data_IF_610020607066
#
_entry.id   IF_610020607066
#
_cell.length_a   1.000
_cell.length_b   1.000
_cell.length_c   1.000
_cell.angle_alpha   90.00
_cell.angle_beta   90.00
_cell.angle_gamma   90.00
#
_symmetry.space_group_name_H-M   'P 1'
#
loop_
_entity.id
_entity.type
_entity.pdbx_description
1 polymer ?
#
# COMPACT_ATOMS: atom_id res chain seq x y z
N UNK A 1 -0.77 -35.45 -3.82
CA UNK A 1 -0.30 -33.95 -2.55
C UNK A 1 -0.52 -32.67 -3.71
N UNK A 2 -1.37 -31.50 -3.92
CA UNK A 2 -1.27 -30.65 -4.64
C UNK A 2 -0.81 -29.23 -3.59
N UNK A 3 0.12 -29.15 -3.09
CA UNK A 3 0.22 -27.75 -2.81
C UNK A 3 -0.68 -26.99 -3.72
N UNK A 4 -1.85 -26.42 -3.51
CA UNK A 4 -2.86 -24.91 -4.27
C UNK A 4 -2.18 -23.87 -3.83
N UNK A 5 -1.28 -23.83 -5.00
CA UNK A 5 -0.56 -22.11 -4.94
C UNK A 5 -1.88 -21.67 -4.67
N UNK A 6 -2.49 -20.94 -4.10
CA UNK A 6 -3.79 -20.08 -4.01
C UNK A 6 -3.72 -18.89 -5.05
N UNK A 7 -4.20 -19.61 -5.93
CA UNK A 7 -4.79 -18.72 -7.08
C UNK A 7 -5.60 -17.70 -7.02
N UNK A 8 -4.90 -16.42 -6.37
CA UNK A 8 -5.51 -15.21 -5.89
C UNK A 8 -6.40 -14.59 -6.90
N UNK A 9 -7.89 -14.84 -6.85
CA UNK A 9 -8.67 -14.30 -7.47
C UNK A 9 -8.93 -12.97 -7.89
N UNK A 10 -8.63 -12.35 -9.15
CA UNK A 10 -8.38 -11.02 -9.74
C UNK A 10 -9.68 -10.89 -9.98
N UNK A 11 -10.59 -8.91 -9.71
CA UNK A 11 -10.16 -8.26 -9.28
C UNK A 11 -10.26 -8.23 -7.21
N UNK A 12 -9.63 -8.15 -6.45
CA UNK A 12 -9.51 -8.56 -5.34
C UNK A 12 -8.94 -7.05 -4.50
N UNK A 13 -9.63 -6.89 -3.28
CA UNK A 13 -9.34 -6.16 -2.34
C UNK A 13 -8.15 -6.21 -1.38
N UNK A 14 -6.76 -5.02 -1.99
CA UNK A 14 -5.51 -5.61 -1.43
C UNK A 14 -5.35 -4.56 -0.35
N UNK A 15 -5.03 -4.75 0.49
CA UNK A 15 -4.25 -3.89 1.69
C UNK A 15 -2.63 -4.13 1.70
N UNK A 16 -2.26 -2.50 1.11
CA UNK A 16 -0.49 -2.22 1.66
C UNK A 16 -0.33 -1.86 2.84
N UNK A 17 0.39 -1.96 3.30
CA UNK A 17 0.68 -1.11 4.57
C UNK A 17 2.02 -0.58 4.60
N UNK A 18 1.78 0.78 4.91
CA UNK A 18 2.70 2.03 4.01
C UNK A 18 3.21 2.12 5.35
N UNK A 19 4.32 2.30 5.85
CA UNK A 19 5.25 3.01 6.59
C UNK A 19 6.27 3.88 6.51
N UNK A 20 5.98 5.48 6.86
CA UNK A 20 6.92 6.76 6.84
C UNK A 20 6.70 7.07 8.25
N UNK A 21 7.38 8.50 7.93
CA UNK A 21 7.76 9.40 8.64
C UNK A 21 6.77 10.50 8.59
N UNK A 22 6.51 11.17 7.75
CA UNK A 22 4.93 11.86 7.36
C UNK A 22 4.23 11.57 6.90
N UNK A 23 2.86 11.78 7.45
CA UNK A 23 1.77 10.37 7.02
C UNK A 23 0.99 11.69 5.79
N UNK A 24 1.21 12.95 5.97
CA UNK A 24 0.68 13.73 4.78
C UNK A 24 1.45 13.72 3.73
N UNK A 25 2.72 13.65 3.50
CA UNK A 25 3.74 13.12 2.50
C UNK A 25 3.46 11.99 2.17
N UNK A 26 3.13 10.63 2.62
CA UNK A 26 2.83 9.91 2.30
C UNK A 26 1.43 9.63 1.41
N UNK A 27 0.59 10.65 2.12
CA UNK A 27 -0.68 10.28 1.14
C UNK A 27 -0.77 10.55 0.27
N UNK A 28 0.33 12.34 0.05
CA UNK A 28 0.37 12.42 -1.09
C UNK A 28 1.39 11.63 -2.04
N UNK A 29 1.61 11.00 -2.16
CA UNK A 29 2.50 10.43 -2.66
C UNK A 29 1.79 9.09 -3.22
N UNK A 30 0.88 8.44 -2.34
CA UNK A 30 0.01 7.23 -2.60
C UNK A 30 -1.19 8.21 -3.50
N UNK A 31 -1.54 9.08 -3.31
CA UNK A 31 -2.76 9.61 -4.44
C UNK A 31 -1.89 9.91 -5.67
N UNK A 32 -0.10 10.36 -5.73
CA UNK A 32 0.26 10.64 -7.12
C UNK A 32 0.46 9.02 -7.68
N UNK A 33 0.85 7.82 -6.86
CA UNK A 33 0.54 6.32 -7.27
C UNK A 33 -0.54 6.35 -8.04
N UNK A 34 -1.37 6.20 -6.88
CA UNK A 34 -2.59 5.32 -7.52
C UNK A 34 -3.50 6.45 -8.17
N UNK A 35 -3.57 7.53 -8.54
CA UNK A 35 -3.92 8.73 -9.28
C UNK A 35 -5.96 8.35 -8.63
N UNK A 36 -6.45 8.82 -9.95
CA UNK A 36 -8.27 8.88 -9.35
C UNK A 36 -8.69 7.21 -8.93
N UNK A 37 -7.58 6.52 -8.84
CA UNK A 37 -8.14 5.08 -8.15
C UNK A 37 -8.79 5.01 -7.09
N UNK A 38 -9.78 4.29 -7.08
CA UNK A 38 -10.63 3.87 -5.74
C UNK A 38 -10.13 3.04 -4.99
N UNK A 39 -9.31 4.50 -3.98
CA UNK A 39 -8.71 3.57 -2.76
C UNK A 39 -9.25 4.19 -1.42
N UNK A 40 -9.10 3.60 -0.34
CA UNK A 40 -8.98 3.84 1.14
C UNK A 40 -7.75 4.12 1.94
N UNK A 41 -7.95 4.85 2.04
CA UNK A 41 -6.42 5.73 3.22
C UNK A 41 -6.76 5.38 4.57
N UNK A 42 -6.39 4.41 5.52
CA UNK A 42 -6.81 4.31 6.87
C UNK A 42 -5.46 3.98 7.75
N UNK A 43 -5.61 5.23 8.90
CA UNK A 43 -4.32 5.40 9.73
C UNK A 43 -4.47 4.36 10.56
N UNK A 44 -3.14 3.45 10.53
CA UNK A 44 -3.06 1.97 11.25
C UNK A 44 -2.79 2.25 12.71
N UNK A 45 -1.15 3.15 12.89
CA UNK A 45 -0.44 3.52 13.62
C UNK A 45 0.35 4.19 13.80
N UNK A 46 0.47 5.13 15.21
CA UNK A 46 2.08 5.35 15.36
C UNK A 46 3.08 4.82 15.89
N UNK A 47 4.48 5.15 15.98
CA UNK A 47 5.43 4.59 16.92
C UNK A 47 4.92 5.09 18.25
N UNK A 48 5.44 4.96 19.21
CA UNK A 48 5.76 5.61 20.82
C UNK A 48 6.81 7.09 20.72
N UNK A 49 7.61 7.28 19.84
CA UNK A 49 7.86 8.57 19.90
C UNK A 49 7.57 9.40 18.70
N UNK A 50 6.40 9.31 17.94
CA UNK A 50 5.84 9.61 16.90
C UNK A 50 7.10 10.34 15.69
N UNK A 51 7.67 9.35 15.26
CA UNK A 51 9.13 9.22 14.49
C UNK A 51 8.39 8.47 13.05
N UNK A 52 7.38 7.50 13.40
CA UNK A 52 7.35 6.80 12.11
C UNK A 52 5.32 6.65 12.50
N UNK A 53 4.96 6.36 11.46
CA UNK A 53 3.19 6.54 11.10
C UNK A 53 2.95 5.28 10.11
N UNK A 54 2.10 4.52 10.48
CA UNK A 54 1.65 3.30 9.76
C UNK A 54 0.36 3.76 8.80
N UNK A 55 0.50 3.43 7.90
CA UNK A 55 -1.24 3.86 7.01
C UNK A 55 -1.15 2.68 6.32
N UNK A 56 -2.80 1.88 5.94
CA UNK A 56 -2.95 1.11 5.32
C UNK A 56 -3.60 1.72 4.40
N UNK A 57 -3.58 1.03 2.53
CA UNK A 57 -3.86 0.99 2.18
C UNK A 57 -4.95 0.40 1.26
N UNK A 58 -6.11 0.64 1.42
CA UNK A 58 -7.38 -0.20 0.95
C UNK A 58 -7.51 -0.19 -0.45
N UNK A 59 -7.41 -0.58 -1.14
CA UNK A 59 -7.68 -0.93 -3.08
C UNK A 59 -7.85 -2.30 -3.81
N UNK A 60 -8.69 -2.19 -4.46
CA UNK A 60 -8.94 -3.04 -5.71
C UNK A 60 -8.11 -3.59 -6.62
N UNK A 61 -7.25 -4.12 -6.34
CA UNK A 61 -5.93 -4.78 -7.82
C UNK A 61 -6.64 -5.40 -8.47
N UNK A 62 -6.57 -5.20 -9.79
CA UNK A 62 -7.00 -6.09 -10.91
C UNK A 62 -5.95 -7.19 -11.43
N UNK A 63 -5.04 -7.33 -11.11
CA UNK A 63 -4.35 -8.41 -11.61
C UNK A 63 -2.96 -8.59 -10.88
N UNK A 64 -1.72 -9.50 -10.60
CA UNK A 64 -0.72 -9.32 -10.25
C UNK A 64 0.27 -8.30 -10.27
N UNK A 65 0.49 -8.00 -11.72
CA UNK A 65 1.16 -6.81 -12.31
C UNK A 65 0.69 -5.79 -11.68
N UNK A 66 -0.73 -5.72 -11.40
CA UNK A 66 -1.60 -3.86 -11.08
C UNK A 66 -0.71 -3.84 -9.44
N UNK A 67 -0.66 -5.23 -9.19
CA UNK A 67 -0.49 -5.15 -7.37
C UNK A 67 1.13 -4.95 -7.22
N UNK A 68 2.12 -5.43 -8.08
CA UNK A 68 3.38 -5.09 -8.55
C UNK A 68 3.70 -3.97 -8.67
N UNK A 69 3.21 -3.33 -9.61
CA UNK A 69 3.46 -1.89 -9.92
C UNK A 69 3.23 -1.15 -9.07
N UNK A 70 1.65 -0.97 -8.24
CA UNK A 70 1.69 -0.15 -7.14
C UNK A 70 2.63 -0.20 -6.25
N UNK A 71 3.30 -1.94 -5.46
CA UNK A 71 3.93 -2.22 -4.67
C UNK A 71 5.15 -1.27 -4.71
N UNK A 72 5.67 -1.46 -6.17
CA UNK A 72 7.05 -1.23 -6.61
C UNK A 72 7.17 0.46 -5.98
N UNK A 73 5.94 1.61 -7.15
CA UNK A 73 5.95 2.53 -7.05
C UNK A 73 5.96 2.98 -5.49
N UNK A 74 5.95 2.80 -4.63
CA UNK A 74 5.14 2.97 -2.97
C UNK A 74 6.85 2.41 -2.53
N UNK A 75 7.12 1.50 -3.20
CA UNK A 75 8.32 1.15 -2.23
C UNK A 75 9.72 2.35 -3.06
N UNK A 76 9.75 3.02 -4.52
CA UNK A 76 10.33 3.56 -4.95
C UNK A 76 10.43 5.48 -4.48
N UNK A 77 9.31 5.24 -3.53
CA UNK A 77 8.89 6.67 -3.05
C UNK A 77 9.75 7.25 -1.91
N UNK A 78 10.37 8.05 -1.96
CA UNK A 78 11.06 8.79 -0.95
C UNK A 78 10.81 9.16 0.35
N UNK A 79 9.20 9.14 0.52
CA UNK A 79 8.62 9.98 1.40
C UNK A 79 8.13 8.10 2.19
N UNK A 80 8.19 6.78 1.45
CA UNK A 80 7.96 6.04 2.18
C UNK A 80 8.97 5.10 2.27
N UNK A 81 9.42 4.77 3.77
CA UNK A 81 10.54 3.45 4.27
C UNK A 81 10.09 2.22 3.89
N UNK A 82 8.68 1.78 4.25
CA UNK A 82 8.92 0.48 4.40
C UNK A 82 7.27 0.32 3.78
N UNK A 83 7.02 -1.09 2.77
CA UNK A 83 5.93 -1.20 2.63
C UNK A 83 5.45 -3.09 2.88
N UNK A 84 4.34 -3.11 3.19
CA UNK A 84 4.38 -4.73 3.47
C UNK A 84 2.83 -5.22 3.25
#
# INVERSE_FOLDING_TARGET
MLEKKSEIEYPCLWNFKIIGREEEYMRRAIAEIVGDGDYTLTFSNQSRHGKYRSLNLDMVVLDESHRLNIFEALRHHNSIQIVL
#
